data_IF_860124704699
#
_entry.id   IF_860124704699
#
_cell.length_a   1.000
_cell.length_b   1.000
_cell.length_c   1.000
_cell.angle_alpha   90.00
_cell.angle_beta   90.00
_cell.angle_gamma   90.00
#
_symmetry.space_group_name_H-M   'P 1'
#
loop_
_entity.id
_entity.type
_entity.pdbx_description
1 polymer ?
#
# COMPACT_ATOMS: atom_id res chain seq x y z
N UNK A 1 -36.44 19.04 8.82
CA UNK A 1 -36.87 17.71 8.30
C UNK A 1 -35.81 17.82 7.40
N UNK A 2 -34.69 17.19 7.10
CA UNK A 2 -34.08 17.42 5.68
C UNK A 2 -32.43 16.54 6.42
N UNK A 3 -32.72 15.44 6.59
CA UNK A 3 -31.56 14.58 7.26
C UNK A 3 -31.66 13.32 6.90
N UNK A 4 -32.85 12.91 6.08
CA UNK A 4 -32.92 11.22 5.80
C UNK A 4 -32.55 11.09 4.23
N UNK A 5 -31.93 11.40 3.10
CA UNK A 5 -31.83 11.23 1.71
C UNK A 5 -30.48 10.95 1.98
N UNK A 6 -29.51 10.55 2.38
CA UNK A 6 -28.19 10.45 1.76
C UNK A 6 -27.50 9.34 1.69
N UNK A 7 -28.51 8.28 2.37
CA UNK A 7 -27.90 7.00 3.03
C UNK A 7 -29.12 6.00 2.07
N UNK A 8 -29.35 6.08 0.58
CA UNK A 8 -29.81 5.16 -0.40
C UNK A 8 -29.31 5.56 -1.46
N UNK A 9 -27.34 5.76 -1.93
CA UNK A 9 -27.09 5.96 -2.46
C UNK A 9 -25.81 4.66 -2.78
N UNK A 10 -25.37 3.97 -1.70
CA UNK A 10 -24.25 3.06 -1.42
C UNK A 10 -24.43 1.88 -1.40
N UNK A 11 -26.48 1.26 -1.59
CA UNK A 11 -26.54 -0.08 -1.70
C UNK A 11 -25.65 -1.06 -2.54
N UNK A 12 -25.68 -0.52 -4.04
CA UNK A 12 -25.43 -0.54 -5.35
C UNK A 12 -23.54 -1.11 -5.69
N UNK A 13 -23.34 -0.15 -4.81
CA UNK A 13 -21.55 -0.22 -4.74
C UNK A 13 -20.87 -1.47 -3.95
N UNK A 14 -21.32 -2.03 -2.82
CA UNK A 14 -20.78 -3.15 -1.99
C UNK A 14 -21.53 -4.13 -2.65
N UNK A 15 -22.26 -4.16 -3.18
CA UNK A 15 -22.88 -5.56 -4.31
C UNK A 15 -21.58 -5.87 -5.54
N UNK A 16 -21.50 -4.77 -6.09
CA UNK A 16 -20.86 -5.16 -7.09
C UNK A 16 -19.28 -5.02 -7.09
N UNK A 17 -18.97 -5.12 -5.87
CA UNK A 17 -17.45 -5.19 -5.49
C UNK A 17 -17.69 -6.82 -5.42
N UNK A 18 -18.45 -7.72 -4.95
CA UNK A 18 -18.11 -9.43 -4.35
C UNK A 18 -18.20 -9.87 -5.93
N UNK A 19 -18.59 -8.86 -7.18
CA UNK A 19 -17.96 -9.94 -8.27
C UNK A 19 -16.91 -9.47 -8.95
N UNK A 20 -16.16 -8.40 -8.78
CA UNK A 20 -15.23 -7.43 -9.24
C UNK A 20 -14.51 -8.53 -9.74
N UNK A 21 -14.01 -9.63 -9.36
CA UNK A 21 -12.42 -10.51 -9.55
C UNK A 21 -13.02 -12.03 -9.47
N UNK A 22 -12.44 -12.66 -10.17
CA UNK A 22 -12.76 -14.08 -10.82
C UNK A 22 -13.07 -14.75 -8.85
N UNK A 23 -13.82 -15.55 -8.61
CA UNK A 23 -14.05 -16.42 -7.61
C UNK A 23 -12.97 -17.46 -7.45
N UNK A 24 -12.81 -17.52 -6.16
CA UNK A 24 -11.76 -19.00 -5.82
C UNK A 24 -12.47 -20.21 -5.82
N UNK A 25 -12.12 -21.23 -7.04
CA UNK A 25 -12.47 -22.48 -6.29
C UNK A 25 -12.34 -23.58 -6.73
N UNK A 26 -10.90 -23.10 -7.53
CA UNK A 26 -9.93 -24.73 -8.03
C UNK A 26 -8.31 -24.06 -8.16
N UNK A 27 -7.85 -24.80 -7.19
CA UNK A 27 -6.15 -24.67 -6.99
C UNK A 27 -5.49 -24.46 -7.99
N UNK A 28 -5.45 -25.03 -9.57
CA UNK A 28 -5.08 -25.15 -10.45
C UNK A 28 -5.12 -23.94 -11.22
N UNK A 29 -6.25 -23.76 -11.22
CA UNK A 29 -6.71 -22.22 -11.97
C UNK A 29 -6.41 -20.98 -10.99
N UNK A 30 -5.83 -20.95 -9.69
CA UNK A 30 -5.36 -19.89 -8.94
C UNK A 30 -3.81 -19.70 -9.06
N UNK A 31 -3.43 -21.18 -9.36
CA UNK A 31 -2.09 -20.96 -9.60
C UNK A 31 -1.31 -20.82 -10.82
N UNK A 32 -1.87 -21.36 -11.63
CA UNK A 32 -1.49 -22.22 -13.19
C UNK A 32 -2.56 -21.00 -14.33
N UNK A 33 -3.94 -20.85 -13.89
CA UNK A 33 -4.91 -19.40 -14.59
C UNK A 33 -4.01 -18.45 -15.14
N UNK A 34 -5.27 -17.79 -15.44
CA UNK A 34 -4.84 -16.56 -16.27
C UNK A 34 -5.76 -15.66 -16.12
N UNK A 35 -6.68 -16.48 -14.64
CA UNK A 35 -8.03 -14.90 -14.55
C UNK A 35 -7.19 -14.15 -12.96
N UNK A 36 -7.28 -13.17 -12.15
CA UNK A 36 -6.95 -12.59 -10.93
C UNK A 36 -8.59 -12.88 -10.84
N UNK A 37 -7.78 -13.42 -9.53
CA UNK A 37 -9.04 -14.15 -8.28
C UNK A 37 -7.99 -13.83 -6.84
N UNK A 38 -7.37 -12.76 -6.48
CA UNK A 38 -6.74 -11.85 -4.92
C UNK A 38 -8.00 -12.66 -4.15
N UNK A 39 -6.84 -12.98 -3.08
CA UNK A 39 -7.54 -13.58 -1.90
C UNK A 39 -7.58 -12.63 -1.01
N UNK A 40 -8.13 -11.88 -0.70
CA UNK A 40 -7.89 -10.94 0.88
C UNK A 40 -8.30 -11.79 2.15
N UNK A 41 -7.66 -10.84 3.19
CA UNK A 41 -7.83 -11.96 4.39
C UNK A 41 -9.48 -11.53 5.02
N UNK A 42 -9.13 -12.00 6.38
CA UNK A 42 -10.51 -11.94 7.32
C UNK A 42 -10.94 -10.25 7.06
N UNK A 43 -10.36 -9.51 7.46
CA UNK A 43 -10.36 -8.27 7.24
C UNK A 43 -10.50 -7.02 5.81
N UNK A 44 -10.36 -8.58 4.76
CA UNK A 44 -11.04 -7.86 3.31
C UNK A 44 -9.72 -7.24 2.89
N UNK A 45 -8.55 -7.38 3.27
CA UNK A 45 -7.22 -6.66 3.03
C UNK A 45 -5.95 -7.41 2.43
N UNK A 46 -5.53 -7.29 1.73
CA UNK A 46 -4.20 -7.68 0.60
C UNK A 46 -3.02 -7.21 1.07
N UNK A 47 -1.95 -8.15 1.24
CA UNK A 47 -0.75 -7.16 1.29
C UNK A 47 -0.23 -6.37 0.02
N UNK A 48 0.80 -5.10 0.12
CA UNK A 48 1.01 -4.85 -0.98
C UNK A 48 2.53 -4.63 -0.73
N UNK A 49 3.42 -5.15 -1.25
CA UNK A 49 5.26 -4.63 -1.19
C UNK A 49 5.28 -3.97 -3.21
N UNK A 50 5.76 -2.36 -2.54
CA UNK A 50 5.71 -1.63 -3.42
C UNK A 50 7.63 -1.17 -3.96
N UNK A 51 7.74 -1.09 -5.52
CA UNK A 51 9.35 -1.13 -5.51
C UNK A 51 9.45 0.35 -6.45
N UNK A 52 10.27 0.90 -6.49
CA UNK A 52 11.15 1.31 -7.51
C UNK A 52 11.02 1.18 -8.91
N UNK A 53 10.52 0.95 -9.90
CA UNK A 53 10.50 1.01 -11.80
C UNK A 53 12.56 0.97 -11.71
N UNK A 54 12.93 1.96 -11.62
CA UNK A 54 14.26 2.17 -12.03
C UNK A 54 15.18 1.60 -11.23
N UNK A 55 15.12 1.82 -9.46
CA UNK A 55 16.11 1.58 -9.26
C UNK A 55 16.17 -0.07 -8.34
N UNK A 56 14.60 -0.58 -8.31
CA UNK A 56 14.45 -1.92 -7.79
C UNK A 56 14.19 -1.62 -6.53
N UNK A 57 14.46 -0.58 -5.82
CA UNK A 57 14.53 -0.66 -4.24
C UNK A 57 13.13 -1.02 -3.86
N UNK A 58 13.03 -1.60 -2.58
CA UNK A 58 11.57 -1.77 -1.82
C UNK A 58 11.46 -0.03 -1.46
N UNK A 59 10.64 0.33 -1.36
CA UNK A 59 10.25 1.72 -1.29
C UNK A 59 9.01 1.27 -0.09
N UNK A 60 7.75 0.29 0.29
CA UNK A 60 6.71 -0.03 0.98
C UNK A 60 6.14 -1.04 1.23
N UNK A 61 5.67 -1.15 2.34
CA UNK A 61 4.82 -1.76 2.16
C UNK A 61 3.03 -1.70 2.68
N UNK A 62 2.31 -1.98 2.51
CA UNK A 62 0.90 -1.40 2.62
C UNK A 62 0.14 -2.39 2.99
N UNK A 63 -1.29 -2.15 2.65
CA UNK A 63 -2.45 -3.43 2.08
C UNK A 63 -3.17 -2.16 0.95
N UNK A 64 -4.15 -3.59 0.30
CA UNK A 64 -5.57 -2.81 0.12
C UNK A 64 -6.43 -3.39 0.34
N UNK A 65 -7.79 -2.78 -0.34
CA UNK A 65 -8.95 -3.76 0.18
C UNK A 65 -8.99 -3.71 -1.59
N UNK A 66 -10.69 -4.32 -1.62
CA UNK A 66 -10.99 -4.76 -3.16
C UNK A 66 -11.06 -3.28 -3.58
N UNK A 67 -11.55 -1.92 -3.36
CA UNK A 67 -11.62 -0.95 -3.86
C UNK A 67 -10.50 -0.23 -4.14
N UNK A 68 -9.59 -0.13 -3.17
CA UNK A 68 -8.24 0.93 -3.28
C UNK A 68 -7.35 -0.27 -4.80
N UNK A 69 -7.24 -1.85 -5.11
CA UNK A 69 -6.99 -2.55 -5.37
C UNK A 69 -7.65 -1.84 -7.51
N UNK A 70 -8.75 -1.98 -7.30
CA UNK A 70 -9.23 -1.47 -8.25
C UNK A 70 -9.38 -0.47 -8.64
N UNK A 71 -9.15 1.03 -7.74
CA UNK A 71 -8.95 2.34 -8.09
C UNK A 71 -7.61 2.02 -8.74
N UNK A 72 -6.06 1.53 -8.09
CA UNK A 72 -5.03 1.82 -8.84
C UNK A 72 -4.94 0.98 -10.25
N UNK A 73 -5.81 -0.42 -10.42
CA UNK A 73 -5.45 -0.30 -11.87
C UNK A 73 -6.15 0.23 -12.87
N UNK A 74 -7.14 0.96 -12.24
CA UNK A 74 -7.92 1.84 -13.72
C UNK A 74 -6.93 3.06 -13.46
N UNK A 75 -6.46 4.01 -12.39
CA UNK A 75 -5.83 5.10 -12.92
C UNK A 75 -4.72 4.98 -12.78
N UNK A 76 -3.70 3.96 -12.73
CA UNK A 76 -2.63 3.43 -13.00
C UNK A 76 -1.76 4.73 -11.66
N UNK A 77 -2.63 4.62 -10.71
CA UNK A 77 -2.18 5.69 -9.31
C UNK A 77 -1.72 4.60 -8.28
N UNK A 78 -0.95 4.31 -7.48
CA UNK A 78 -1.06 3.42 -6.26
C UNK A 78 -2.14 4.33 -5.32
N UNK A 79 -3.31 3.66 -4.96
CA UNK A 79 -4.03 3.79 -3.81
C UNK A 79 -4.16 2.56 -2.67
N UNK A 80 -3.81 3.26 -1.53
CA UNK A 80 -3.63 1.84 -0.28
C UNK A 80 -4.97 1.90 0.55
N UNK A 81 -5.63 0.65 1.33
CA UNK A 81 -6.39 1.20 2.67
C UNK A 81 -5.29 1.42 3.88
N UNK A 82 -5.73 2.42 4.30
CA UNK A 82 -5.27 3.00 5.67
C UNK A 82 -5.65 2.20 6.91
N UNK A 83 -5.35 1.19 7.81
CA UNK A 83 -6.09 0.54 8.24
C UNK A 83 -6.45 1.62 9.53
N UNK A 84 -5.05 2.73 10.03
CA UNK A 84 -5.35 3.34 11.15
C UNK A 84 -6.83 4.49 10.90
N UNK A 85 -6.71 4.70 9.54
CA UNK A 85 -7.41 5.89 9.12
C UNK A 85 -9.03 4.94 8.60
N UNK A 86 -9.04 4.15 8.98
CA UNK A 86 -10.01 3.07 8.16
C UNK A 86 -10.81 3.81 6.55
N UNK A 87 -9.82 4.44 5.97
CA UNK A 87 -10.30 4.93 4.75
C UNK A 87 -9.05 4.20 3.65
N UNK A 88 -9.72 4.66 1.95
CA UNK A 88 -8.52 4.63 0.90
C UNK A 88 -7.68 6.00 0.93
N UNK A 89 -6.41 5.85 0.47
CA UNK A 89 -5.40 6.58 0.76
C UNK A 89 -4.71 6.49 -0.79
N UNK A 90 -4.86 7.38 -1.49
CA UNK A 90 -4.03 7.98 -2.81
C UNK A 90 -2.78 7.87 -2.36
N UNK A 91 -1.70 7.50 -2.77
CA UNK A 91 -0.42 7.92 -2.11
C UNK A 91 0.02 9.05 -3.12
N UNK A 92 0.44 10.35 -2.57
CA UNK A 92 0.91 11.66 -3.13
C UNK A 92 0.07 12.25 -3.05
N UNK A 93 -1.32 11.91 -2.75
CA UNK A 93 -2.26 13.39 -2.85
C UNK A 93 -1.84 14.70 -1.95
N UNK A 94 -1.84 14.45 -0.80
CA UNK A 94 -1.11 15.62 0.10
C UNK A 94 0.43 15.92 -0.32
N UNK A 95 0.95 14.80 -0.04
CA UNK A 95 2.84 15.74 -0.35
C UNK A 95 2.91 15.65 -2.12
N UNK A 96 2.17 15.54 -3.06
CA UNK A 96 2.81 15.31 -4.23
C UNK A 96 3.68 14.60 -4.71
N UNK A 97 3.99 13.55 -4.10
CA UNK A 97 5.14 12.43 -4.58
C UNK A 97 3.57 11.23 -4.54
N UNK A 98 3.13 11.48 -5.67
CA UNK A 98 2.51 9.89 -6.64
C UNK A 98 3.33 8.99 -6.82
N UNK A 99 2.41 7.68 -6.42
CA UNK A 99 3.57 6.66 -7.25
C UNK A 99 2.60 6.39 -8.48
N UNK A 100 3.10 6.82 -9.58
CA UNK A 100 2.60 6.33 -10.83
C UNK A 100 2.69 4.52 -11.38
N UNK A 101 1.71 3.68 -11.17
CA UNK A 101 1.55 2.27 -11.44
C UNK A 101 2.37 2.00 -12.85
N UNK A 102 3.40 1.41 -13.39
CA UNK A 102 4.03 0.60 -14.07
C UNK A 102 4.22 -1.00 -14.42
N UNK A 103 3.87 -1.69 -13.27
CA UNK A 103 3.25 -2.99 -13.19
C UNK A 103 2.94 -3.47 -11.98
N UNK A 104 1.66 -4.06 -12.43
CA UNK A 104 1.41 -4.95 -10.88
C UNK A 104 1.26 -6.64 -11.43
N UNK A 105 1.99 -7.43 -10.28
CA UNK A 105 1.67 -8.64 -10.35
C UNK A 105 1.24 -9.33 -9.07
N UNK A 106 0.56 -10.46 -8.96
CA UNK A 106 0.42 -11.17 -7.70
C UNK A 106 1.40 -12.51 -7.76
N UNK A 107 1.49 -12.58 -6.18
CA UNK A 107 2.14 -14.45 -5.88
C UNK A 107 1.40 -15.48 -6.64
N UNK A 108 2.09 -16.74 -6.58
CA UNK A 108 1.43 -17.46 -7.24
C UNK A 108 -0.38 -18.24 -6.46
N UNK A 109 -0.28 -17.51 -5.25
CA UNK A 109 -1.39 -17.91 -4.85
C UNK A 109 -2.50 -16.91 -4.43
N UNK A 110 -1.92 -15.48 -5.17
CA UNK A 110 -2.90 -14.48 -5.05
C UNK A 110 -3.31 -14.09 -4.05
N UNK A 111 -2.30 -14.19 -3.01
CA UNK A 111 -2.58 -13.59 -1.67
C UNK A 111 -1.89 -12.29 -1.21
N UNK A 112 -0.66 -12.16 -2.28
CA UNK A 112 0.25 -10.92 -2.01
C UNK A 112 0.25 -9.96 -3.57
N UNK A 113 0.56 -9.07 -3.61
CA UNK A 113 0.30 -7.63 -4.77
C UNK A 113 1.91 -7.52 -4.77
N UNK A 114 2.52 -7.30 -5.75
CA UNK A 114 3.91 -6.59 -6.12
C UNK A 114 3.09 -5.14 -6.67
N UNK A 115 3.85 -4.02 -6.64
CA UNK A 115 3.97 -3.12 -7.47
C UNK A 115 5.05 -2.08 -7.69
N UNK A 116 5.34 -2.22 -9.30
CA UNK A 116 6.09 -1.44 -9.65
C UNK A 116 6.00 0.02 -10.25
N UNK A 117 6.60 1.03 -9.09
CA UNK A 117 5.78 2.13 -9.36
C UNK A 117 6.99 3.18 -9.85
N UNK A 118 6.56 4.45 -10.86
CA UNK A 118 7.39 5.38 -10.50
C UNK A 118 7.27 7.04 -10.21
N UNK A 119 8.18 7.15 -8.90
CA UNK A 119 7.74 7.88 -7.91
C UNK A 119 8.81 9.16 -8.35
N UNK A 120 9.16 9.22 -9.77
CA UNK A 120 10.62 10.43 -10.14
C UNK A 120 11.35 10.60 -8.86
N UNK A 121 12.05 11.55 -8.22
CA UNK A 121 12.87 12.46 -7.66
C UNK A 121 12.33 12.35 -5.83
N UNK A 122 10.80 11.97 -5.54
CA UNK A 122 9.86 11.99 -4.51
C UNK A 122 10.35 10.52 -3.85
N UNK A 123 9.62 10.53 -2.75
CA UNK A 123 9.54 9.98 -1.48
C UNK A 123 8.12 8.89 -1.05
N UNK A 124 8.32 7.84 -0.91
CA UNK A 124 7.56 6.96 -0.17
C UNK A 124 6.95 7.29 1.20
N UNK A 125 8.26 7.59 2.03
CA UNK A 125 8.23 7.45 3.05
C UNK A 125 7.89 9.00 4.34
N UNK A 126 6.82 8.81 4.54
CA UNK A 126 6.42 10.37 5.50
C UNK A 126 7.45 10.78 6.44
N UNK A 127 8.38 9.95 7.14
CA UNK A 127 9.08 10.68 7.62
C UNK A 127 10.66 11.28 7.11
N UNK A 128 10.59 11.76 5.51
CA UNK A 128 11.16 12.04 4.63
C UNK A 128 11.88 11.25 4.12
N UNK A 129 12.67 9.89 4.33
CA UNK A 129 13.12 9.49 3.43
C UNK A 129 12.62 8.62 2.21
N UNK A 130 13.53 8.39 0.93
CA UNK A 130 12.83 7.83 -0.03
C UNK A 130 12.25 6.76 0.08
N UNK A 131 13.01 5.55 1.03
CA UNK A 131 11.86 3.98 1.46
C UNK A 131 11.43 4.24 2.64
N UNK A 132 10.36 3.42 2.97
CA UNK A 132 10.30 3.37 4.70
C UNK A 132 11.39 2.53 5.31
N UNK A 133 12.07 1.16 4.49
CA UNK A 133 13.04 0.50 4.69
C UNK A 133 13.96 1.14 4.83
N UNK A 134 14.49 2.80 5.45
CA UNK A 134 16.06 3.25 5.40
C UNK A 134 16.72 2.68 6.45
N UNK A 135 16.09 1.82 7.28
CA UNK A 135 16.86 0.91 9.04
C UNK A 135 17.03 0.21 8.44
N UNK A 136 18.52 -0.74 9.29
CA UNK A 136 18.67 -1.95 8.82
C UNK A 136 18.72 -2.94 10.39
N UNK A 137 17.87 -3.85 10.41
CA UNK A 137 18.53 -4.80 11.60
C UNK A 137 20.19 -5.67 11.44
N UNK A 138 20.90 -5.22 12.49
CA UNK A 138 22.13 -5.96 12.20
C UNK A 138 22.08 -7.38 12.05
N UNK A 139 22.22 -8.15 11.52
CA UNK A 139 22.80 -9.45 11.68
C UNK A 139 23.49 -10.45 13.00
N UNK A 140 23.12 -11.57 13.40
CA UNK A 140 24.12 -12.48 13.96
C UNK A 140 23.88 -12.02 15.65
N UNK A 141 24.79 -12.78 16.25
CA UNK A 141 24.22 -13.02 18.22
C UNK A 141 23.66 -11.47 18.39
N UNK A 142 22.70 -12.12 19.45
CA UNK A 142 22.08 -10.81 20.08
C UNK A 142 22.41 -10.49 21.83
N UNK A 143 22.96 -9.97 22.11
CA UNK A 143 24.05 -9.80 23.47
C UNK A 143 22.86 -9.16 24.51
N UNK A 144 21.69 -7.97 24.19
CA UNK A 144 20.98 -7.52 24.35
C UNK A 144 19.90 -7.18 23.41
N UNK A 145 18.48 -8.21 23.42
CA UNK A 145 17.15 -7.63 22.65
C UNK A 145 16.51 -6.64 22.87
N UNK A 146 16.62 -6.07 24.02
CA UNK A 146 16.03 -4.78 24.81
C UNK A 146 16.19 -3.49 23.56
N UNK A 147 18.05 -3.42 23.31
CA UNK A 147 18.63 -2.16 22.81
C UNK A 147 19.54 -2.94 21.46
N UNK A 148 18.47 -3.45 20.51
CA UNK A 148 19.23 -3.71 19.27
C UNK A 148 19.75 -2.42 18.88
N UNK A 149 20.71 -1.75 18.61
CA UNK A 149 21.03 -0.35 17.59
C UNK A 149 20.91 -0.74 16.20
N UNK A 150 19.54 0.01 15.57
CA UNK A 150 19.71 -0.12 13.89
C UNK A 150 20.37 0.37 13.09
N UNK A 151 21.29 0.21 11.51
CA UNK A 151 21.88 1.33 10.84
C UNK A 151 21.33 1.82 9.98
N UNK A 152 21.27 3.07 9.88
CA UNK A 152 20.61 3.79 9.17
C UNK A 152 21.23 3.76 7.50
N UNK A 153 20.99 3.08 6.93
CA UNK A 153 20.81 2.93 5.33
C UNK A 153 20.87 4.52 4.23
N UNK A 154 19.55 5.10 4.82
CA UNK A 154 19.41 6.16 4.20
C UNK A 154 20.25 7.60 4.98
N UNK A 155 21.09 8.54 4.44
CA UNK A 155 22.21 9.75 5.38
C UNK A 155 20.88 10.64 5.58
N UNK A 156 20.33 10.81 4.55
CA UNK A 156 20.05 12.54 4.04
C UNK A 156 18.24 12.10 4.12
N UNK A 157 17.49 12.97 4.67
CA UNK A 157 16.16 12.92 3.99
C UNK A 157 15.61 13.53 2.54
N UNK A 158 14.82 12.96 2.03
CA UNK A 158 14.69 13.65 0.67
C UNK A 158 13.99 15.03 0.74
N UNK A 159 12.99 14.91 1.61
CA UNK A 159 12.75 16.35 2.03
C UNK A 159 12.12 16.51 3.56
N UNK A 160 11.74 17.91 4.06
CA UNK A 160 11.38 17.90 5.28
C UNK A 160 10.15 17.63 5.53
N UNK A 161 9.69 16.80 6.00
CA UNK A 161 8.07 16.10 6.65
C UNK A 161 7.44 17.97 6.98
N UNK A 162 7.92 18.38 8.19
CA UNK A 162 7.31 19.44 8.81
C UNK A 162 7.04 20.16 7.38
N UNK A 163 7.16 20.52 6.88
CA UNK A 163 7.19 21.74 5.30
C UNK A 163 6.09 20.98 5.00
N UNK A 164 5.67 19.54 4.35
CA UNK A 164 5.13 19.57 3.73
C UNK A 164 3.60 18.41 4.86
N UNK A 165 4.01 18.29 5.67
CA UNK A 165 2.51 17.83 6.31
C UNK A 165 2.10 18.48 7.27
N UNK A 166 2.67 19.51 7.75
CA UNK A 166 2.55 20.76 8.86
C UNK A 166 1.79 20.41 10.27
N UNK A 167 0.35 20.65 9.93
CA UNK A 167 -0.50 20.12 10.96
C UNK A 167 -1.31 18.76 11.11
N UNK A 168 -0.80 17.76 9.96
CA UNK A 168 -1.44 16.54 9.91
C UNK A 168 -1.14 15.55 11.01
N UNK A 169 -1.50 14.53 11.21
CA UNK A 169 -0.95 13.77 12.77
C UNK A 169 -0.40 13.10 12.16
N UNK A 170 0.70 12.74 12.83
CA UNK A 170 1.49 11.50 12.55
C UNK A 170 0.96 10.21 12.30
N UNK A 171 0.67 9.28 11.37
CA UNK A 171 0.22 8.51 11.07
C UNK A 171 0.64 7.39 12.44
N UNK A 172 2.23 7.10 12.64
CA UNK A 172 2.44 6.09 13.49
C UNK A 172 1.77 6.01 14.74
N UNK A 173 1.12 5.19 14.96
CA UNK A 173 0.74 4.82 16.59
C UNK A 173 1.38 4.50 17.55
N UNK A 174 1.76 4.86 19.09
CA UNK A 174 2.10 3.60 19.93
C UNK A 174 1.26 3.20 20.93
#
# INVERSE_FOLDING_TARGET
MLIFKIFNIFPNMLQNSRYMFKKRENVAEIEEGNLLSPKFDNDGLIPVVTTCTKTKEILMHGYMNIEALRLTIETKEAHYWSRSRKEIWHKGKTSGFVQKVKEIRVDDDQDSIWLSVDIGEGSSCHVGYRSCFYRSIPLGKIDNARNIEMKFEEKEKSFDPEKIYKDEPNPTKI
#
